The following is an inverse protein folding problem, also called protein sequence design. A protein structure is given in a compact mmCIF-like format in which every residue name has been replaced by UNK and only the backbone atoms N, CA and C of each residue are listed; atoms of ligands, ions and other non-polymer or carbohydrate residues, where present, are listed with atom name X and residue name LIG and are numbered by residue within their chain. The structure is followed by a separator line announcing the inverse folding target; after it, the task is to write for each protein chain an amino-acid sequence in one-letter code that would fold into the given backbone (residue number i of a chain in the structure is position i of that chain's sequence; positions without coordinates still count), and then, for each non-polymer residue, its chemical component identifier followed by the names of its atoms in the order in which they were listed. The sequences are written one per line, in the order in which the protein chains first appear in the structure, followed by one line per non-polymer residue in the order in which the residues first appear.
data_IF_308004852311
#
_entry.id   IF_308004852311
#
_cell.length_a   1.000
_cell.length_b   1.000
_cell.length_c   1.000
_cell.angle_alpha   90.00
_cell.angle_beta   90.00
_cell.angle_gamma   90.00
#
_symmetry.space_group_name_H-M   'P 1'
#
loop_
_entity.id
_entity.type
_entity.pdbx_description
1 polymer ?
#
# COMPACT_ATOMS: atom_id res chain seq x y z
N UNK A 1 7.89 -15.49 34.70
CA UNK A 1 8.42 -15.10 33.07
C UNK A 1 9.01 -14.03 33.15
N UNK A 2 10.73 -14.22 33.33
CA UNK A 2 11.54 -12.68 33.13
C UNK A 2 11.24 -12.26 31.91
N UNK A 3 10.94 -10.56 32.10
CA UNK A 3 11.21 -10.17 30.67
C UNK A 3 12.34 -9.72 30.10
N UNK A 4 13.13 -10.64 30.00
CA UNK A 4 14.98 -10.47 29.45
C UNK A 4 14.63 -9.51 28.60
N UNK A 5 16.18 -8.69 28.33
CA UNK A 5 16.23 -8.17 27.44
C UNK A 5 15.60 -8.40 26.02
N UNK A 6 16.10 -9.80 25.34
CA UNK A 6 15.74 -10.37 24.21
C UNK A 6 14.79 -10.26 23.79
N UNK A 7 13.74 -11.02 24.82
CA UNK A 7 11.84 -10.93 25.02
C UNK A 7 11.33 -9.35 24.34
N UNK A 8 12.01 -8.59 25.13
CA UNK A 8 11.56 -7.21 24.92
C UNK A 8 11.65 -6.42 23.48
N UNK A 9 13.19 -6.67 23.07
CA UNK A 9 13.70 -6.65 22.03
C UNK A 9 13.00 -7.50 20.89
N UNK A 10 12.52 -8.61 20.78
CA UNK A 10 11.67 -9.39 20.35
C UNK A 10 9.87 -8.36 19.74
N UNK A 11 9.72 -8.22 20.95
CA UNK A 11 8.66 -7.74 21.38
C UNK A 11 8.49 -6.15 19.98
N UNK A 12 9.31 -5.73 20.51
CA UNK A 12 9.61 -4.15 19.75
C UNK A 12 9.76 -4.66 18.00
N UNK A 13 10.61 -5.59 17.68
CA UNK A 13 10.48 -5.53 16.22
C UNK A 13 9.37 -6.48 15.88
N UNK A 14 8.66 -7.19 16.57
CA UNK A 14 7.41 -7.85 16.28
C UNK A 14 6.46 -6.61 15.63
N UNK A 15 6.07 -5.37 16.63
CA UNK A 15 5.20 -4.58 16.59
C UNK A 15 5.21 -3.42 15.58
N UNK A 16 6.78 -3.24 15.24
CA UNK A 16 7.09 -2.22 14.52
C UNK A 16 7.16 -2.77 13.15
N UNK A 17 7.06 -4.37 13.00
CA UNK A 17 7.09 -4.73 11.17
C UNK A 17 5.43 -5.08 10.77
N UNK A 18 4.81 -5.11 12.09
CA UNK A 18 3.65 -5.52 12.29
C UNK A 18 2.45 -3.88 12.11
N UNK A 19 3.57 -2.84 12.57
CA UNK A 19 2.51 -1.72 12.73
C UNK A 19 2.99 -1.01 10.90
N UNK A 20 3.99 -1.39 10.02
CA UNK A 20 4.48 -0.59 9.08
C UNK A 20 3.27 -1.04 8.20
N UNK A 21 2.71 -1.84 7.57
CA UNK A 21 1.39 -1.87 6.78
C UNK A 21 0.13 -1.24 7.03
N UNK A 22 0.13 -1.69 8.35
CA UNK A 22 -0.95 -0.32 8.64
C UNK A 22 -0.35 0.95 8.51
N UNK A 23 0.26 1.64 8.92
CA UNK A 23 0.73 2.82 8.77
C UNK A 23 0.75 3.68 7.46
N UNK A 24 1.42 3.09 6.14
CA UNK A 24 1.51 3.02 4.90
C UNK A 24 0.08 3.37 4.83
N UNK A 25 -0.59 2.30 5.01
CA UNK A 25 -2.27 2.32 4.30
C UNK A 25 -2.74 3.76 4.99
N UNK A 26 -2.88 3.78 6.37
CA UNK A 26 -3.58 4.59 6.97
C UNK A 26 -2.90 6.26 5.87
N UNK A 27 -1.60 6.37 6.02
CA UNK A 27 -0.68 7.82 5.89
C UNK A 27 -1.70 7.95 4.09
N UNK A 28 -2.03 6.37 3.77
CA UNK A 28 -2.47 6.27 2.24
C UNK A 28 -4.10 7.37 2.21
N UNK A 29 -4.69 6.23 3.12
CA UNK A 29 -6.51 7.00 3.34
C UNK A 29 -6.25 8.39 4.10
N UNK A 30 -5.57 8.58 4.73
CA UNK A 30 -5.87 10.14 4.86
C UNK A 30 -5.21 11.14 3.56
N UNK A 31 -4.22 10.61 2.30
CA UNK A 31 -4.40 12.10 1.73
C UNK A 31 -5.54 11.90 0.65
N UNK A 32 -6.49 11.17 1.12
CA UNK A 32 -7.62 10.54 0.06
C UNK A 32 -9.07 11.34 0.71
N UNK A 33 -8.78 11.34 1.90
CA UNK A 33 -9.56 11.51 2.84
C UNK A 33 -9.55 13.11 2.85
N UNK A 34 -8.67 13.97 2.83
CA UNK A 34 -8.03 15.36 3.22
C UNK A 34 -7.98 15.53 1.56
N UNK A 35 -8.42 14.83 0.80
CA UNK A 35 -8.95 15.62 -0.48
C UNK A 35 -11.05 15.42 -1.15
N UNK A 36 -11.24 15.21 0.44
CA UNK A 36 -12.97 14.78 0.21
C UNK A 36 -13.41 14.12 -0.62
N UNK A 37 -12.58 12.84 -0.71
CA UNK A 37 -12.47 11.39 -1.07
C UNK A 37 -12.68 10.24 -0.78
N UNK A 38 -13.43 9.34 0.05
CA UNK A 38 -13.48 8.48 1.14
C UNK A 38 -12.74 7.48 0.72
N UNK A 39 -11.78 6.77 0.42
CA UNK A 39 -11.16 5.60 -0.26
C UNK A 39 -11.35 4.46 0.71
N UNK A 40 -12.40 3.69 0.77
CA UNK A 40 -12.64 2.26 1.48
C UNK A 40 -11.75 1.08 0.78
N UNK A 41 -11.47 1.73 -0.60
CA UNK A 41 -10.54 0.21 -1.51
C UNK A 41 -9.36 -0.27 -0.97
N UNK A 42 -9.01 0.39 0.21
CA UNK A 42 -7.47 0.40 0.79
C UNK A 42 -7.33 -1.18 1.21
N UNK A 43 -8.26 -1.98 1.68
CA UNK A 43 -8.06 -3.37 1.50
C UNK A 43 -7.81 -4.38 0.02
N UNK A 44 -8.50 -3.53 -0.89
CA UNK A 44 -8.60 -4.24 -2.28
C UNK A 44 -7.18 -3.94 -2.43
N UNK A 45 -6.72 -2.98 -2.63
CA UNK A 45 -5.53 -2.21 -3.10
C UNK A 45 -4.61 -2.69 -2.52
N UNK A 46 -4.23 -3.16 -1.57
CA UNK A 46 -3.23 -3.78 -0.69
C UNK A 46 -3.28 -4.92 -1.13
N UNK A 47 -4.26 -6.00 -2.02
CA UNK A 47 -3.97 -7.06 -1.75
C UNK A 47 -3.80 -7.26 -3.52
N UNK A 48 -3.86 -6.49 -4.13
CA UNK A 48 -3.66 -6.54 -5.39
C UNK A 48 -2.28 -5.60 -5.64
N UNK A 49 -1.50 -4.93 -4.44
CA UNK A 49 -0.66 -4.58 -4.38
C UNK A 49 0.53 -5.48 -3.79
N UNK A 50 0.34 -5.85 -2.89
CA UNK A 50 1.01 -7.46 -2.70
C UNK A 50 0.88 -8.76 -3.12
N UNK A 51 -0.39 -9.09 -4.24
CA UNK A 51 -0.43 -9.93 -5.02
C UNK A 51 0.40 -9.75 -6.45
N UNK A 52 0.29 -7.93 -6.60
CA UNK A 52 1.80 -8.28 -7.93
C UNK A 52 3.24 -8.00 -7.57
N UNK A 53 3.83 -7.90 -6.04
CA UNK A 53 4.86 -7.56 -5.75
C UNK A 53 5.33 -9.14 -5.69
N UNK A 54 4.90 -10.04 -5.25
CA UNK A 54 5.04 -11.36 -5.05
C UNK A 54 5.15 -11.83 -6.38
N UNK A 55 4.19 -11.97 -7.72
CA UNK A 55 4.36 -12.38 -8.95
C UNK A 55 4.89 -11.84 -9.98
N UNK A 56 5.35 -10.45 -9.56
CA UNK A 56 6.62 -9.95 -10.62
C UNK A 56 8.06 -10.54 -10.27
N UNK A 57 8.40 -10.36 -8.76
CA UNK A 57 9.55 -10.66 -7.92
C UNK A 57 9.80 -12.08 -8.83
N UNK A 58 8.58 -13.30 -8.47
CA UNK A 58 8.92 -14.71 -8.65
C UNK A 58 9.06 -15.02 -10.37
N UNK A 59 8.36 -14.29 -10.95
CA UNK A 59 8.07 -14.51 -12.54
C UNK A 59 9.98 -13.97 -13.23
N UNK A 60 10.33 -12.72 -12.52
CA UNK A 60 11.20 -12.34 -12.96
C UNK A 60 12.92 -13.31 -12.36
N UNK A 61 12.37 -13.76 -11.39
CA UNK A 61 13.49 -14.69 -10.62
C UNK A 61 13.43 -16.00 -12.14
N UNK A 62 12.28 -16.12 -11.99
CA UNK A 62 12.23 -17.71 -12.92
C UNK A 62 13.23 -17.77 -14.42
N UNK A 63 12.70 -15.86 -14.99
CA UNK A 63 13.02 -15.40 -16.29
C UNK A 63 15.00 -15.43 -16.01
N UNK A 64 14.91 -15.01 -15.04
CA UNK A 64 17.00 -14.80 -14.91
C UNK A 64 17.49 -16.22 -14.84
N UNK A 65 17.04 -16.93 -13.75
CA UNK A 65 17.39 -18.28 -13.51
C UNK A 65 18.27 -17.89 -12.01
N UNK A 66 18.57 -19.04 -11.42
CA UNK A 66 18.97 -19.01 -10.27
C UNK A 66 20.35 -18.38 -10.14
N UNK A 67 20.20 -17.43 -9.00
CA UNK A 67 21.55 -16.10 -8.92
C UNK A 67 20.58 -15.03 -7.65
N UNK A 68 21.45 -14.15 -6.70
CA UNK A 68 21.03 -13.02 -5.75
C UNK A 68 20.96 -11.73 -6.84
N UNK A 69 20.13 -11.65 -7.30
CA UNK A 69 19.13 -10.11 -7.79
C UNK A 69 19.22 -9.24 -6.66
N UNK A 70 19.95 -8.41 -6.16
CA UNK A 70 19.01 -7.47 -5.16
C UNK A 70 18.41 -6.28 -5.50
N UNK A 71 18.00 -6.07 -6.54
CA UNK A 71 17.41 -5.37 -7.40
C UNK A 71 16.14 -5.32 -7.89
N UNK A 72 15.59 -7.05 -7.44
CA UNK A 72 14.28 -7.55 -8.06
C UNK A 72 13.50 -6.72 -6.98
N UNK A 73 13.40 -7.60 -5.92
CA UNK A 73 12.19 -6.98 -4.93
C UNK A 73 11.94 -5.57 -4.81
N UNK A 74 12.90 -4.44 -5.28
CA UNK A 74 12.46 -3.36 -5.65
C UNK A 74 11.80 -3.25 -6.91
N UNK A 75 12.12 -3.78 -7.87
CA UNK A 75 10.90 -3.67 -9.18
C UNK A 75 9.30 -4.26 -8.43
N UNK A 76 9.51 -5.49 -7.87
CA UNK A 76 8.34 -5.58 -7.27
C UNK A 76 7.56 -4.75 -5.96
N UNK A 77 8.27 -3.79 -5.23
CA UNK A 77 7.83 -2.22 -4.90
C UNK A 77 7.21 -1.51 -5.98
N UNK A 78 8.11 -0.83 -6.81
CA UNK A 78 7.44 -0.54 -8.08
C UNK A 78 6.38 -0.64 -8.34
N UNK A 79 6.30 -2.00 -9.30
CA UNK A 79 5.02 -2.62 -9.30
C UNK A 79 4.21 -2.66 -8.91
N UNK A 80 3.81 -2.73 -7.46
CA UNK A 80 3.19 -2.90 -6.74
C UNK A 80 2.52 -1.37 -6.47
N UNK A 81 3.27 -0.10 -6.49
CA UNK A 81 2.67 1.67 -6.26
C UNK A 81 2.40 1.43 -7.51
N UNK A 82 2.64 0.90 -8.65
CA UNK A 82 1.69 1.70 -10.07
C UNK A 82 0.53 0.73 -10.01
N UNK A 83 0.44 -0.83 -9.54
CA UNK A 83 -1.10 -1.40 -9.70
C UNK A 83 -1.53 -0.52 -8.37
N UNK A 84 -1.20 -0.50 -7.19
CA UNK A 84 -2.20 0.06 -6.13
C UNK A 84 -2.52 1.38 -6.86
N UNK A 85 -1.92 2.68 -7.44
CA UNK A 85 -2.02 3.75 -7.70
C UNK A 85 -3.21 3.21 -8.64
N UNK A 86 -2.87 2.88 -9.99
CA UNK A 86 -3.97 2.28 -10.99
C UNK A 86 -5.34 2.16 -10.28
N UNK A 87 -5.89 1.12 -9.77
CA UNK A 87 -6.64 0.48 -8.79
C UNK A 87 -7.50 1.71 -8.69
N UNK A 88 -6.33 2.80 -7.81
CA UNK A 88 -6.77 4.23 -7.09
C UNK A 88 -7.57 4.98 -8.05
N UNK A 89 -6.81 5.16 -9.05
CA UNK A 89 -6.83 6.07 -10.01
C UNK A 89 -8.56 5.06 -10.70
N UNK A 90 -8.75 4.25 -10.95
CA UNK A 90 -10.17 3.73 -11.01
C UNK A 90 -11.14 4.08 -10.60
N UNK A 91 -10.56 4.21 -8.47
CA UNK A 91 -11.83 4.59 -7.86
C UNK A 91 -12.04 5.68 -8.23
N UNK A 92 -11.02 6.83 -8.71
CA UNK A 92 -10.95 8.11 -8.23
C UNK A 92 -11.79 8.20 -9.94
N UNK A 93 -11.67 7.55 -10.56
CA UNK A 93 -12.29 7.86 -12.21
C UNK A 93 -14.12 7.99 -12.10
N UNK A 94 -14.04 6.41 -11.39
CA UNK A 94 -15.85 6.51 -11.23
C UNK A 94 -16.61 7.44 -10.26
N UNK A 95 -15.68 7.93 -8.85
CA UNK A 95 -16.21 8.91 -8.05
C UNK A 95 -16.39 9.92 -8.45
N UNK A 96 -15.35 10.50 -9.22
CA UNK A 96 -14.88 12.06 -9.02
C UNK A 96 -15.75 12.28 -10.57
N UNK A 97 -15.12 11.41 -12.08
CA UNK A 97 -16.09 11.98 -13.35
C UNK A 97 -17.59 11.31 -13.36
N UNK A 98 -17.39 10.10 -12.52
CA UNK A 98 -18.82 9.25 -13.19
C UNK A 98 -19.79 9.96 -11.88
N UNK A 99 -19.45 10.41 -11.00
CA UNK A 99 -20.50 11.30 -9.72
C UNK A 99 -21.07 9.70 -9.05
N UNK A 100 -20.21 8.36 -9.12
CA UNK A 100 -21.12 7.58 -8.71
C UNK A 100 -20.55 7.48 -7.13
N UNK A 101 -21.61 6.39 -6.40
CA UNK A 101 -21.36 6.63 -4.61
C UNK A 101 -19.94 5.68 -4.37
N UNK A 102 -19.12 6.18 -3.68
CA UNK A 102 -17.53 5.88 -3.46
C UNK A 102 -17.52 4.57 -2.27
N UNK A 103 -18.66 4.53 -2.00
CA UNK A 103 -18.65 2.89 -0.79
C UNK A 103 -18.94 1.97 -2.13
N UNK A 104 -19.92 1.97 -2.82
CA UNK A 104 -20.37 0.94 -3.78
C UNK A 104 -18.44 0.59 -4.94
N UNK A 105 -18.37 1.69 -5.16
CA UNK A 105 -17.26 1.67 -5.90
C UNK A 105 -15.72 1.11 -5.34
N UNK A 106 -15.89 1.22 -4.02
CA UNK A 106 -14.48 0.77 -3.09
C UNK A 106 -15.08 -0.38 -3.03
N UNK A 107 -16.37 -1.09 -2.43
CA UNK A 107 -16.78 -2.37 -2.20
C UNK A 107 -16.62 -3.21 -3.63
N UNK A 108 -16.57 -2.69 -4.43
CA UNK A 108 -16.66 -3.99 -5.58
C UNK A 108 -14.97 -3.67 -6.09
N UNK A 109 -14.53 -3.10 -5.46
CA UNK A 109 -12.71 -3.25 -5.59
C UNK A 109 -11.97 -4.38 -5.10
N UNK A 110 -12.99 -4.19 -3.31
CA UNK A 110 -12.68 -5.00 -2.44
C UNK A 110 -13.42 -6.81 -2.99
N UNK A 111 -14.15 -6.91 -3.21
CA UNK A 111 -15.18 -8.08 -3.65
C UNK A 111 -14.28 -8.13 -4.74
N UNK A 112 -13.49 -7.42 -6.09
CA UNK A 112 -12.74 -8.08 -7.20
C UNK A 112 -11.34 -8.71 -6.49
N UNK A 113 -10.73 -7.93 -5.17
CA UNK A 113 -9.67 -8.08 -4.45
C UNK A 113 -9.79 -9.39 -3.50
N UNK A 114 -10.73 -10.32 -3.62
CA UNK A 114 -11.39 -11.15 -3.05
C UNK A 114 -11.01 -12.51 -4.05
N UNK A 115 -11.40 -11.93 -5.10
CA UNK A 115 -11.58 -13.10 -6.22
C UNK A 115 -10.50 -13.11 -7.15
N UNK A 116 -9.99 -12.17 -7.60
CA UNK A 116 -9.13 -12.09 -8.87
C UNK A 116 -7.93 -12.64 -8.23
N UNK A 117 -7.21 -12.47 -6.95
CA UNK A 117 -6.24 -13.41 -7.11
C UNK A 117 -5.96 -14.63 -6.71
N UNK A 118 -7.19 -15.23 -6.31
CA UNK A 118 -7.24 -16.73 -6.26
C UNK A 118 -7.68 -17.32 -8.15
N UNK A 119 -7.93 -16.49 -9.19
CA UNK A 119 -7.56 -16.93 -10.57
C UNK A 119 -6.12 -16.41 -11.04
N UNK A 120 -5.19 -15.40 -10.44
CA UNK A 120 -3.96 -15.18 -11.26
C UNK A 120 -2.94 -16.64 -10.38
N UNK A 121 -3.39 -16.81 -9.23
CA UNK A 121 -2.50 -18.20 -8.69
C UNK A 121 -2.69 -19.67 -9.47
N UNK A 122 -4.45 -19.42 -9.32
CA UNK A 122 -4.49 -20.71 -10.29
C UNK A 122 -3.88 -20.67 -11.88
N UNK A 123 -4.25 -19.70 -12.07
CA UNK A 123 -3.44 -19.66 -13.67
C UNK A 123 -2.04 -19.92 -13.61
N UNK A 124 -1.02 -19.53 -12.95
CA UNK A 124 0.61 -18.80 -12.58
C UNK A 124 1.20 -20.09 -11.64
N UNK A 125 0.41 -20.54 -11.14
CA UNK A 125 1.07 -21.57 -9.56
C UNK A 125 0.15 -23.29 -9.74
N UNK A 126 -1.44 -23.08 -10.39
CA UNK A 126 -2.29 -24.57 -10.18
C UNK A 126 -2.83 -24.63 -9.10
N UNK A 127 -2.42 -23.55 -8.19
CA UNK A 127 -3.31 -23.68 -6.84
C UNK A 127 -3.70 -22.18 -6.56
N UNK A 128 -5.06 -21.86 -5.72
CA UNK A 128 -5.52 -20.88 -5.38
C UNK A 128 -5.55 -19.94 -3.74
N UNK A 129 -4.53 -20.44 -3.07
CA UNK A 129 -3.85 -20.16 -1.98
C UNK A 129 -2.82 -19.24 -1.95
N UNK A 130 -1.54 -19.56 -2.57
CA UNK A 130 -0.55 -18.84 -2.36
C UNK A 130 0.35 -19.09 -3.83
N UNK A 131 1.20 -17.72 -3.81
CA UNK A 131 2.41 -17.86 -5.00
C UNK A 131 3.27 -18.88 -3.96
N UNK A 132 4.21 -18.65 -5.27
CA UNK A 132 5.67 -19.70 -4.57
C UNK A 132 6.98 -18.75 -3.71
N UNK A 133 7.48 -19.02 -2.75
CA UNK A 133 8.61 -18.59 -2.11
C UNK A 133 9.67 -17.77 -2.84
N UNK A 134 9.37 -15.96 -3.14
CA UNK A 134 10.41 -15.30 -3.45
C UNK A 134 11.86 -15.58 -2.59
N UNK A 135 12.99 -16.14 -3.69
CA UNK A 135 14.07 -16.18 -2.78
C UNK A 135 14.46 -14.94 -2.74
N UNK A 136 15.10 -13.95 -3.96
CA UNK A 136 15.45 -12.17 -3.73
C UNK A 136 14.69 -11.68 -2.73
N UNK A 137 15.08 -11.33 -1.26
CA UNK A 137 14.38 -11.22 -0.53
C UNK A 137 14.49 -9.48 -0.12
N UNK A 138 14.16 -8.82 0.29
CA UNK A 138 14.68 -7.41 1.24
C UNK A 138 15.35 -7.35 1.86
N UNK A 139 16.53 -7.00 1.69
CA UNK A 139 17.85 -6.87 2.45
C UNK A 139 17.57 -5.89 4.02
N UNK A 140 17.93 -6.86 4.93
CA UNK A 140 17.76 -6.01 6.18
C UNK A 140 18.67 -5.04 6.56
N UNK A 141 18.04 -4.23 7.48
CA UNK A 141 18.94 -3.39 7.64
C UNK A 141 18.77 -2.91 9.34
N UNK A 142 19.84 -2.75 10.13
CA UNK A 142 20.38 -2.32 11.42
C UNK A 142 21.39 -3.13 12.08
N UNK A 143 21.35 -2.94 13.45
CA UNK A 143 22.77 -3.51 13.83
C UNK A 143 22.20 -5.39 14.35
N UNK A 144 22.85 -5.82 14.28
CA UNK A 144 22.73 -7.35 14.96
C UNK A 144 22.06 -7.60 16.02
N UNK A 145 20.88 -8.18 16.26
CA UNK A 145 19.33 -8.23 16.78
C UNK A 145 18.58 -7.45 16.74
N UNK A 146 18.90 -6.26 16.18
CA UNK A 146 17.76 -5.71 15.50
C UNK A 146 17.79 -4.89 14.15
N UNK A 147 17.13 -5.86 13.57
CA UNK A 147 17.55 -5.78 11.92
C UNK A 147 15.82 -5.96 11.35
N UNK A 148 15.48 -4.70 10.79
CA UNK A 148 14.23 -4.29 10.20
C UNK A 148 14.28 -3.98 8.83
N UNK A 149 13.40 -4.53 7.61
CA UNK A 149 13.16 -3.96 6.04
C UNK A 149 13.29 -2.39 6.00
N UNK A 150 14.12 -2.28 5.00
CA UNK A 150 13.67 -0.54 4.62
C UNK A 150 12.56 -0.37 4.48
N UNK A 151 11.48 -1.03 4.23
CA UNK A 151 10.07 -0.49 3.57
C UNK A 151 9.42 -0.08 5.09
N UNK A 152 10.26 -0.62 6.36
CA UNK A 152 9.74 -0.79 8.18
C UNK A 152 9.95 0.89 8.16
N UNK A 153 11.07 1.29 8.05
CA UNK A 153 12.14 2.42 7.59
C UNK A 153 11.72 3.62 7.40
N UNK A 154 11.26 3.42 5.81
CA UNK A 154 10.08 4.52 5.30
C UNK A 154 8.72 4.80 5.99
N UNK A 155 8.14 3.52 5.98
CA UNK A 155 6.91 3.61 6.92
C UNK A 155 6.46 5.01 7.60
N UNK A 156 8.17 4.69 8.43
CA UNK A 156 8.18 5.96 9.77
C UNK A 156 8.71 7.17 9.17
N UNK A 157 9.26 6.89 8.40
CA UNK A 157 9.55 8.44 7.98
C UNK A 157 9.04 8.98 6.92
N UNK A 158 7.78 8.55 6.85
CA UNK A 158 6.90 9.20 5.90
C UNK A 158 5.83 9.78 6.82
N UNK A 159 6.09 9.55 8.21
CA UNK A 159 4.83 9.95 8.98
C UNK A 159 5.00 11.48 8.91
N UNK A 160 6.38 11.70 9.69
CA UNK A 160 6.65 13.37 9.59
C UNK A 160 6.61 14.17 8.48
N UNK A 161 6.89 13.10 7.38
CA UNK A 161 6.64 13.75 5.66
C UNK A 161 5.37 14.18 5.40
N UNK A 162 4.57 13.01 5.66
CA UNK A 162 3.11 13.69 5.37
C UNK A 162 2.82 14.57 6.18
N UNK A 163 3.00 14.64 7.46
CA UNK A 163 2.68 16.08 8.28
C UNK A 163 3.18 17.12 7.71
N UNK A 164 4.51 17.51 7.15
CA UNK A 164 4.78 18.56 6.18
C UNK A 164 4.71 18.43 5.49
N UNK A 165 4.34 17.48 4.02
CA UNK A 165 3.48 17.56 3.36
C UNK A 165 1.81 18.51 3.30
N UNK A 166 1.15 18.19 4.25
CA UNK A 166 -0.40 18.35 4.35
C UNK A 166 -0.33 19.70 5.21
N UNK A 167 0.54 20.21 6.16
CA UNK A 167 0.29 21.25 7.05
C UNK A 167 1.16 22.33 6.69
N UNK A 168 2.18 22.06 6.04
CA UNK A 168 3.20 23.02 5.56
C UNK A 168 3.64 23.75 4.69
N UNK A 169 2.78 23.02 3.20
CA UNK A 169 3.46 23.41 1.94
C UNK A 169 1.88 23.70 1.19
N UNK A 170 2.23 24.22 -0.14
CA UNK A 170 0.95 24.59 -0.84
C UNK A 170 0.12 23.60 -1.07
N UNK A 171 1.06 22.66 -1.50
CA UNK A 171 -0.38 21.57 -2.17
C UNK A 171 -0.85 21.21 -0.86
N UNK A 172 -0.83 20.75 0.40
CA UNK A 172 -1.76 20.44 0.94
C UNK A 172 -2.73 21.14 1.81
N UNK A 173 -2.10 22.73 1.85
CA UNK A 173 -3.21 23.62 1.95
C UNK A 173 -4.34 23.68 0.99
N UNK A 174 -4.20 23.27 -0.52
CA UNK A 174 -5.06 23.39 -1.13
C UNK A 174 -5.88 21.59 -1.00
N UNK A 175 -5.19 20.54 -1.11
CA UNK A 175 -5.37 19.23 -0.94
C UNK A 175 -6.73 19.90 0.34
N UNK A 176 -6.91 20.35 1.32
CA UNK A 176 -7.49 20.43 2.82
C UNK A 176 -8.62 21.31 2.24
N UNK A 177 -8.54 22.22 1.70
CA UNK A 177 -9.13 23.39 1.20
C UNK A 177 -10.44 22.81 0.22
N UNK A 178 -9.79 22.12 -0.82
CA UNK A 178 -11.17 21.12 -1.60
C UNK A 178 -11.17 20.10 -0.62
N UNK A 179 -11.01 19.57 0.11
CA UNK A 179 -11.82 18.79 0.67
C UNK A 179 -12.78 19.06 1.71
N UNK A 180 -12.54 20.40 2.74
CA UNK A 180 -13.42 21.32 3.15
C UNK A 180 -14.68 22.13 2.28
N UNK A 181 -13.98 22.74 1.36
CA UNK A 181 -14.81 23.40 1.01
C UNK A 181 -14.87 23.88 -0.58
N UNK A 182 -14.95 22.88 -1.66
CA UNK A 182 -14.52 22.56 -2.53
C UNK A 182 -15.02 23.67 -3.75
N UNK A 183 -16.17 24.66 -3.11
CA UNK A 183 -16.76 25.27 -4.50
C UNK A 183 -15.86 26.75 -4.03
N UNK A 184 -15.13 26.92 -2.92
CA UNK A 184 -14.64 27.82 -2.56
C UNK A 184 -12.95 27.78 -2.90
N UNK A 185 -12.52 26.62 -2.76
CA UNK A 185 -11.30 26.09 -3.67
C UNK A 185 -11.38 26.63 -4.97
N UNK A 186 -12.50 26.57 -5.50
CA UNK A 186 -12.94 26.59 -7.16
C UNK A 186 -12.56 28.26 -7.41
N UNK A 187 -13.33 29.06 -6.47
CA UNK A 187 -13.21 30.48 -6.74
C UNK A 187 -12.52 30.92 -6.63
N UNK A 188 -10.90 30.59 -5.70
CA UNK A 188 -9.92 30.78 -5.64
C UNK A 188 -8.60 30.34 -6.98
N UNK A 189 -9.24 29.48 -7.91
CA UNK A 189 -9.07 28.83 -8.96
C UNK A 189 -7.74 27.58 -8.56
N UNK A 190 -8.02 27.10 -7.43
CA UNK A 190 -7.90 25.70 -7.57
C UNK A 190 -8.60 25.10 -7.87
N UNK A 191 -7.76 23.52 -9.12
CA UNK A 191 -8.17 22.65 -9.89
C UNK A 191 -8.95 21.41 -8.96
N UNK A 192 -10.10 21.43 -8.38
CA UNK A 192 -10.70 20.80 -7.56
C UNK A 192 -10.58 19.39 -7.83
N UNK A 193 -11.10 19.10 -9.15
CA UNK A 193 -10.50 17.54 -9.57
C UNK A 193 -9.47 17.32 -9.31
N UNK A 194 -7.97 18.00 -10.16
CA UNK A 194 -7.24 17.55 -9.41
C UNK A 194 -6.57 17.39 -8.94
N UNK A 195 -7.14 17.88 -7.85
CA UNK A 195 -6.50 17.77 -6.18
C UNK A 195 -6.91 16.59 -5.62
N UNK A 196 -8.57 16.24 -5.95
CA UNK A 196 -9.17 14.88 -5.68
C UNK A 196 -7.76 13.84 -5.80
N UNK A 197 -8.33 13.57 -7.65
CA UNK A 197 -7.73 12.53 -8.30
C UNK A 197 -6.16 12.56 -7.93
N UNK A 198 -5.31 13.46 -7.40
CA UNK A 198 -4.07 13.40 -7.02
C UNK A 198 -4.09 12.70 -5.56
N UNK A 199 -4.82 13.36 -4.57
CA UNK A 199 -5.32 12.92 -3.35
C UNK A 199 -5.37 10.90 -3.23
N UNK A 200 -6.09 10.47 -4.25
CA UNK A 200 -6.73 9.38 -4.49
C UNK A 200 -5.80 8.36 -4.92
N UNK A 201 -4.74 8.75 -5.87
CA UNK A 201 -3.62 7.93 -6.35
C UNK A 201 -2.24 7.81 -5.56
N UNK A 202 -2.78 9.32 -4.86
CA UNK A 202 -1.14 8.63 -3.83
C UNK A 202 -2.06 8.18 -2.47
N UNK A 203 -2.94 7.88 -2.66
CA UNK A 203 -3.12 7.12 -1.28
C UNK A 203 -3.49 4.87 -1.85
N UNK A 204 -3.76 5.12 -3.17
CA UNK A 204 -3.40 3.91 -4.19
C UNK A 204 -1.82 3.37 -3.88
N UNK A 205 -0.93 4.72 -4.04
CA UNK A 205 0.55 3.83 -4.02
C UNK A 205 1.16 3.87 -2.92
N UNK A 206 0.38 4.66 -1.93
CA UNK A 206 1.50 4.36 -0.46
C UNK A 206 0.77 2.74 -0.46
N UNK A 207 -0.69 2.62 0.10
CA UNK A 207 -1.37 1.62 0.60
C UNK A 207 -0.63 0.26 -0.60
N UNK A 208 -0.54 0.45 -1.75
CA UNK A 208 0.83 -0.62 -3.04
C UNK A 208 1.84 -0.67 -2.49
N UNK A 209 2.61 0.49 -2.17
CA UNK A 209 3.39 0.34 -1.07
C UNK A 209 3.41 -0.93 0.21
N UNK A 210 2.47 -0.54 0.74
CA UNK A 210 1.74 -1.47 2.08
C UNK A 210 1.88 -3.11 1.76
N UNK A 211 1.05 -3.16 0.51
CA UNK A 211 1.63 -4.53 0.11
C UNK A 211 2.28 -5.09 -0.13
N UNK A 212 2.84 -4.34 -0.88
CA UNK A 212 4.61 -5.12 -1.57
C UNK A 212 5.32 -5.14 0.31
N UNK A 213 5.53 -4.32 1.06
CA UNK A 213 5.69 -4.75 2.42
C UNK A 213 5.43 -6.28 3.00
N UNK A 214 3.87 -6.39 3.02
CA UNK A 214 3.44 -7.46 3.36
C UNK A 214 3.96 -8.72 2.46
N UNK A 215 4.33 -8.73 1.46
CA UNK A 215 4.10 -9.98 0.50
C UNK A 215 5.64 -10.16 0.73
N UNK A 216 6.65 -8.94 -0.05
CA UNK A 216 7.71 -9.58 -0.27
C UNK A 216 8.47 -8.95 0.78
N UNK A 217 8.13 -8.38 1.93
CA UNK A 217 9.14 -7.94 2.86
C UNK A 217 8.71 -8.86 4.25
N UNK A 218 7.86 -9.33 4.35
CA UNK A 218 7.16 -9.72 5.59
C UNK A 218 7.00 -11.29 4.86
N UNK A 219 6.20 -11.84 4.30
CA UNK A 219 6.13 -13.36 4.36
C UNK A 219 6.83 -14.22 3.23
N UNK A 220 7.45 -13.04 2.94
CA UNK A 220 8.01 -13.71 1.24
C UNK A 220 7.51 -14.41 0.07
N UNK A 221 5.79 -13.98 0.22
CA UNK A 221 5.27 -15.08 -0.63
C UNK A 221 4.06 -13.93 -0.74
N UNK A 222 3.04 -14.53 -1.33
CA UNK A 222 1.56 -13.88 -1.33
C UNK A 222 0.78 -15.10 -0.89
N UNK A 223 0.03 -15.11 0.05
CA UNK A 223 -1.01 -15.72 0.76
C UNK A 223 -2.50 -14.74 0.69
N UNK A 224 -3.36 -15.72 -0.08
CA UNK A 224 -4.93 -15.30 0.00
C UNK A 224 -5.19 -14.99 1.58
N UNK A 225 -5.61 -13.34 1.38
CA UNK A 225 -6.14 -13.30 2.66
C UNK A 225 -4.98 -12.60 3.74
N UNK A 226 -3.93 -12.36 3.02
CA UNK A 226 -2.87 -11.59 3.94
C UNK A 226 -2.95 -10.59 4.95
N UNK A 227 -3.55 -9.15 4.00
CA UNK A 227 -4.19 -8.50 4.71
C UNK A 227 -5.11 -8.69 5.79
N UNK A 228 -5.43 -9.36 5.82
CA UNK A 228 -6.47 -9.98 7.51
C UNK A 228 -7.38 -8.33 7.90
N UNK A 229 -8.01 -7.98 6.64
CA UNK A 229 -8.81 -6.18 7.47
C UNK A 229 -7.52 -5.44 7.52
N UNK A 230 -6.74 -5.53 7.28
CA UNK A 230 -5.67 -4.34 7.48
C UNK A 230 -5.94 -2.52 7.06
N UNK A 231 -6.76 -3.15 5.44
CA UNK A 231 -6.96 -1.63 5.22
C UNK A 231 -8.14 -1.22 5.67
N UNK A 232 -9.26 -1.66 6.08
CA UNK A 232 -10.65 -1.26 7.04
C UNK A 232 -10.16 -0.85 8.21
N UNK A 233 -8.49 -1.34 9.08
CA UNK A 233 -8.37 -0.99 10.10
C UNK A 233 -7.71 0.42 10.07
N UNK A 234 -6.71 0.51 9.22
CA UNK A 234 -5.72 1.88 8.78
C UNK A 234 -7.03 2.96 8.39
N UNK A 235 -8.69 2.98 8.05
CA UNK A 235 -9.48 4.17 7.31
C UNK A 235 -9.82 4.67 8.95
#
# INVERSE_FOLDING_TARGET
MSLDAAFLTALLLSTLRQTAPLLLTALGGMFSERSGVVNIALEGILLFGALTAAVVVERLEAALGPGPHPWLPWVGVLAAMGVGGLVAFVHALVSIKYRADQIISATAINLLALGAPSLVLTYFYGNATSSKEVANRLPLWGPEGFQLSPLVYVAFLLVPLTWWVLFKTPFGLRLRAVGEHPEAADTLGVNVHRMRYVGVVLSGVLTGLAGAYLSIGFLNQFVRGMSAGMGFIAL
#
